data_IF_140574290432
#
_entry.id   IF_140574290432
#
_cell.length_a   1.000
_cell.length_b   1.000
_cell.length_c   1.000
_cell.angle_alpha   90.00
_cell.angle_beta   90.00
_cell.angle_gamma   90.00
#
_symmetry.space_group_name_H-M   'P 1'
#
loop_
_entity.id
_entity.type
_entity.pdbx_description
1 polymer ?
#
# COMPACT_ATOMS: atom_id res chain seq x y z
N UNK A 1 -11.42 10.06 73.88
CA UNK A 1 -11.14 8.93 73.08
C UNK A 1 -10.47 9.25 71.45
N UNK A 2 -9.11 8.53 71.94
CA UNK A 2 -8.87 9.14 70.42
C UNK A 2 -8.35 8.23 68.95
N UNK A 3 -9.34 8.87 68.28
CA UNK A 3 -9.19 8.57 66.56
C UNK A 3 -7.98 8.65 65.86
N UNK A 4 -6.91 9.50 66.81
CA UNK A 4 -5.28 9.51 65.96
C UNK A 4 -4.61 8.60 65.60
N UNK A 5 -5.12 7.66 65.93
CA UNK A 5 -3.98 6.06 65.92
C UNK A 5 -3.96 5.24 64.74
N UNK A 6 -5.17 5.73 64.00
CA UNK A 6 -5.57 4.87 62.82
C UNK A 6 -5.00 5.07 61.26
N UNK A 7 -4.64 6.40 61.34
CA UNK A 7 -4.47 7.34 60.30
C UNK A 7 -2.91 6.83 59.86
N UNK A 8 -2.00 6.86 60.75
CA UNK A 8 -0.65 6.52 60.43
C UNK A 8 -0.35 4.95 59.76
N UNK A 9 -1.06 3.91 59.75
CA UNK A 9 -1.02 2.47 59.68
C UNK A 9 -1.04 2.01 58.11
N UNK A 10 -2.12 3.31 57.50
CA UNK A 10 -2.36 3.07 55.85
C UNK A 10 -1.50 3.42 55.22
N UNK A 11 -0.72 4.64 55.65
CA UNK A 11 0.32 5.25 54.74
C UNK A 11 2.06 4.16 54.81
N UNK A 12 1.87 3.20 55.12
CA UNK A 12 2.62 2.95 55.06
C UNK A 12 2.94 1.21 54.34
N UNK A 13 2.01 0.74 53.90
CA UNK A 13 1.50 0.05 53.07
C UNK A 13 1.36 -0.15 51.54
N UNK A 14 1.69 1.30 51.21
CA UNK A 14 1.74 1.64 49.78
C UNK A 14 3.28 2.16 49.47
N UNK A 15 4.01 1.94 49.52
CA UNK A 15 5.24 1.81 49.10
C UNK A 15 5.83 0.25 49.21
N UNK A 16 5.58 -0.27 48.09
CA UNK A 16 6.70 -1.49 47.41
C UNK A 16 5.33 -2.11 46.48
N UNK A 17 5.85 -1.92 45.34
CA UNK A 17 6.26 -3.11 44.18
C UNK A 17 6.17 -1.96 43.04
N UNK A 18 7.06 -0.92 42.79
CA UNK A 18 8.00 -0.75 41.73
C UNK A 18 9.03 -2.34 41.44
N UNK A 19 8.34 -3.17 40.60
CA UNK A 19 8.54 -4.33 40.12
C UNK A 19 9.47 -3.61 38.95
N UNK A 20 11.01 -3.94 39.09
CA UNK A 20 11.80 -3.14 38.13
C UNK A 20 11.88 -4.64 36.92
N UNK A 21 11.28 -4.68 35.92
CA UNK A 21 10.70 -5.66 35.18
C UNK A 21 12.54 -5.38 34.39
N UNK A 22 13.03 -5.84 34.57
CA UNK A 22 14.65 -6.21 33.85
C UNK A 22 14.17 -6.75 32.48
N UNK A 23 13.81 -6.33 31.54
CA UNK A 23 13.64 -6.87 30.08
C UNK A 23 15.23 -7.18 30.02
N UNK A 24 15.18 -8.38 30.25
CA UNK A 24 16.43 -9.29 29.67
C UNK A 24 16.33 -9.33 28.32
N UNK A 25 16.90 -8.17 27.49
CA UNK A 25 16.99 -8.27 26.16
C UNK A 25 17.91 -9.72 26.00
N UNK A 26 17.12 -10.68 25.81
CA UNK A 26 17.68 -11.73 25.30
C UNK A 26 18.38 -11.11 23.36
N UNK A 27 19.69 -10.91 23.66
CA UNK A 27 20.10 -10.55 22.36
C UNK A 27 19.71 -11.93 21.45
N UNK A 28 18.76 -11.95 20.93
CA UNK A 28 18.52 -12.74 19.89
C UNK A 28 20.13 -12.63 18.79
N UNK A 29 20.53 -13.70 18.51
CA UNK A 29 21.59 -14.03 18.22
C UNK A 29 20.53 -14.39 16.34
N UNK A 30 20.03 -13.24 16.28
CA UNK A 30 19.68 -12.91 14.56
C UNK A 30 20.89 -13.14 13.54
N UNK A 31 20.06 -13.67 12.42
CA UNK A 31 21.10 -13.50 11.28
C UNK A 31 21.51 -11.74 11.34
N UNK A 32 22.98 -11.71 10.93
CA UNK A 32 23.23 -10.16 10.75
C UNK A 32 23.96 -10.38 9.12
N UNK A 33 23.32 -9.50 8.41
CA UNK A 33 23.31 -8.98 7.31
C UNK A 33 23.98 -7.72 7.07
N UNK A 34 25.07 -7.69 5.66
CA UNK A 34 25.74 -6.89 5.46
C UNK A 34 25.07 -6.23 4.07
N UNK A 35 24.80 -5.34 3.94
CA UNK A 35 24.48 -4.98 2.40
C UNK A 35 25.29 -4.57 1.61
N UNK A 36 25.78 -5.40 1.03
CA UNK A 36 26.71 -5.30 -0.50
C UNK A 36 26.55 -4.32 -1.36
N UNK A 37 25.12 -4.30 -1.83
CA UNK A 37 24.88 -3.32 -2.64
C UNK A 37 23.93 -2.29 -2.68
N UNK A 38 23.11 -1.15 -2.41
CA UNK A 38 21.91 -0.76 -2.58
C UNK A 38 22.21 0.48 -3.92
N UNK A 39 20.72 0.00 -4.13
CA UNK A 39 20.29 0.89 -5.26
C UNK A 39 19.11 2.18 -5.35
N UNK A 40 19.08 3.43 -5.75
CA UNK A 40 18.18 4.22 -5.50
C UNK A 40 16.74 3.82 -6.03
N UNK A 41 16.06 3.76 -5.06
CA UNK A 41 14.87 3.73 -5.45
C UNK A 41 13.92 4.68 -5.00
N UNK A 42 12.90 4.95 -5.85
CA UNK A 42 11.48 5.51 -5.53
C UNK A 42 10.67 5.78 -4.13
N UNK A 43 9.84 6.21 -3.53
CA UNK A 43 9.18 5.98 -2.02
C UNK A 43 8.24 5.15 -1.99
N UNK A 44 8.18 3.80 -1.52
CA UNK A 44 6.81 2.59 -1.35
C UNK A 44 5.93 3.49 -1.22
N UNK A 45 5.34 3.33 -2.08
CA UNK A 45 3.68 3.60 -2.12
C UNK A 45 2.32 2.41 -1.94
N UNK A 46 1.52 2.90 -1.31
CA UNK A 46 0.65 2.36 -0.24
C UNK A 46 -0.88 2.17 -1.29
N UNK A 47 -1.04 0.89 -2.27
CA UNK A 47 -1.90 0.45 -2.72
C UNK A 47 -3.53 0.45 -1.95
N UNK A 48 -3.30 0.26 -0.89
CA UNK A 48 -4.44 -0.20 0.25
C UNK A 48 -5.20 -1.03 -0.53
N UNK A 49 -6.30 -0.84 -0.27
CA UNK A 49 -7.23 -2.07 -0.55
C UNK A 49 -8.20 -1.86 -2.43
N UNK A 50 -6.99 -1.47 -3.20
CA UNK A 50 -7.61 -1.46 -4.59
C UNK A 50 -7.25 -2.91 -5.24
N UNK A 51 -6.45 -3.77 -4.79
CA UNK A 51 -6.63 -4.74 -5.43
C UNK A 51 -5.28 -5.06 -6.96
N UNK A 52 -4.66 -3.41 -7.06
CA UNK A 52 -3.94 -3.40 -8.31
C UNK A 52 -2.42 -3.46 -7.95
N UNK A 53 -2.17 -4.22 -7.34
CA UNK A 53 -0.23 -4.82 -6.82
C UNK A 53 0.20 -4.92 -8.48
N UNK A 54 -0.05 -5.07 -8.95
CA UNK A 54 0.53 -5.50 -10.54
C UNK A 54 1.16 -4.36 -10.85
N UNK A 55 0.21 -3.28 -10.84
CA UNK A 55 0.73 -1.63 -11.60
C UNK A 55 1.61 -0.86 -10.33
N UNK A 56 0.95 -1.21 -9.21
CA UNK A 56 2.41 -0.77 -8.58
C UNK A 56 3.70 -1.00 -8.07
N UNK A 57 3.64 -2.11 -8.84
CA UNK A 57 5.17 -2.96 -8.87
C UNK A 57 5.87 -2.91 -9.93
N UNK A 58 5.06 -2.77 -11.25
CA UNK A 58 5.26 -2.28 -12.61
C UNK A 58 5.88 -0.93 -12.70
N UNK A 59 5.27 -0.19 -12.28
CA UNK A 59 5.55 1.24 -12.16
C UNK A 59 6.71 1.93 -11.29
N UNK A 60 6.86 1.10 -10.38
CA UNK A 60 8.15 1.33 -9.21
C UNK A 60 9.01 0.68 -9.99
N UNK A 61 9.10 -0.57 -10.51
CA UNK A 61 10.00 -1.02 -12.07
C UNK A 61 10.56 -0.05 -12.96
N UNK A 62 9.55 0.63 -13.45
CA UNK A 62 10.09 1.13 -14.49
C UNK A 62 10.93 2.73 -14.11
N UNK A 63 10.28 3.39 -12.87
CA UNK A 63 10.71 4.73 -12.22
C UNK A 63 12.36 4.42 -11.73
N UNK A 64 12.48 3.08 -11.08
CA UNK A 64 13.45 3.08 -10.45
C UNK A 64 14.43 2.86 -11.74
N UNK A 65 14.08 2.02 -13.08
CA UNK A 65 15.07 2.14 -14.12
C UNK A 65 15.47 3.41 -14.72
N UNK A 66 14.52 4.38 -14.55
CA UNK A 66 14.61 5.46 -14.86
C UNK A 66 15.62 6.00 -13.97
N UNK A 67 15.67 6.03 -12.57
CA UNK A 67 16.82 6.61 -12.10
C UNK A 67 18.13 5.63 -11.89
N UNK A 68 18.04 4.57 -11.99
CA UNK A 68 19.52 3.86 -12.52
C UNK A 68 20.05 4.26 -13.93
N UNK A 69 19.23 5.07 -14.83
CA UNK A 69 19.34 5.66 -15.90
C UNK A 69 20.36 6.94 -15.73
N UNK A 70 19.92 7.60 -14.84
CA UNK A 70 20.64 8.96 -14.03
C UNK A 70 19.52 10.10 -14.80
N UNK A 71 18.44 9.20 -15.20
CA UNK A 71 17.17 10.55 -14.94
C UNK A 71 16.75 10.76 -13.54
N UNK A 72 15.94 12.47 -13.56
CA UNK A 72 15.16 12.63 -12.70
C UNK A 72 14.49 11.75 -12.20
N UNK A 73 14.13 11.99 -10.68
CA UNK A 73 13.19 11.36 -10.03
C UNK A 73 11.34 11.28 -10.61
N UNK A 74 10.60 10.51 -10.81
CA UNK A 74 9.22 10.44 -11.65
C UNK A 74 8.55 10.17 -10.43
N UNK A 75 7.72 10.33 -10.09
CA UNK A 75 6.00 10.00 -9.27
C UNK A 75 5.40 9.61 -10.90
N UNK A 76 4.81 8.30 -11.24
CA UNK A 76 3.91 7.61 -12.18
C UNK A 76 2.57 7.18 -11.66
N UNK A 77 1.64 7.81 -12.27
CA UNK A 77 0.39 7.19 -11.93
C UNK A 77 -0.03 6.08 -12.54
N UNK A 78 -0.19 5.15 -10.95
CA UNK A 78 -0.89 3.72 -11.02
C UNK A 78 -2.53 3.93 -11.49
N UNK A 79 -2.99 4.78 -11.00
CA UNK A 79 -4.24 4.85 -11.20
C UNK A 79 -5.02 5.15 -12.49
N UNK A 80 -3.93 5.99 -13.44
CA UNK A 80 -4.03 6.06 -14.95
C UNK A 80 -4.11 4.90 -15.83
N UNK A 81 -3.60 4.58 -15.62
CA UNK A 81 -3.21 2.99 -15.78
C UNK A 81 -4.34 1.99 -15.59
N UNK A 82 -4.86 1.69 -14.49
CA UNK A 82 -5.88 1.33 -13.98
C UNK A 82 -7.09 1.36 -14.10
N UNK A 83 -7.54 2.43 -14.30
CA UNK A 83 -8.44 3.66 -14.91
C UNK A 83 -8.54 3.00 -16.56
N UNK A 84 -7.87 3.11 -17.39
CA UNK A 84 -7.56 2.61 -18.44
C UNK A 84 -8.09 0.87 -18.94
N UNK A 85 -7.08 0.37 -17.84
CA UNK A 85 -7.31 -0.96 -17.84
C UNK A 85 -8.46 -1.27 -17.77
N UNK A 86 -9.08 -1.09 -17.01
CA UNK A 86 -10.48 -1.36 -16.57
C UNK A 86 -11.49 -0.57 -17.59
N UNK A 87 -11.31 -0.32 -18.76
CA UNK A 87 -12.12 0.27 -19.83
C UNK A 87 -11.78 -0.93 -21.01
N UNK A 88 -10.52 -1.39 -21.54
CA UNK A 88 -10.00 -2.30 -21.59
C UNK A 88 -10.62 -3.97 -21.58
N UNK A 89 -10.51 -4.23 -20.07
CA UNK A 89 -11.40 -5.15 -19.60
C UNK A 89 -12.65 -5.17 -20.06
N UNK A 90 -12.95 -3.87 -19.89
CA UNK A 90 -14.52 -4.30 -19.96
C UNK A 90 -14.96 -4.94 -21.41
N UNK A 91 -14.42 -4.04 -21.80
CA UNK A 91 -14.67 -3.97 -23.68
C UNK A 91 -14.24 -5.58 -23.78
N UNK A 92 -13.07 -6.06 -23.61
CA UNK A 92 -13.49 -7.36 -23.92
C UNK A 92 -13.86 -8.25 -23.27
N UNK A 93 -14.49 -8.27 -21.95
CA UNK A 93 -15.49 -8.94 -21.11
C UNK A 93 -16.50 -9.04 -22.14
N UNK A 94 -17.41 -7.97 -22.24
CA UNK A 94 -18.70 -8.16 -23.35
C UNK A 94 -18.57 -8.39 -24.22
N UNK A 95 -17.09 -8.38 -25.28
CA UNK A 95 -16.94 -9.28 -26.31
C UNK A 95 -17.01 -10.80 -26.71
N UNK A 96 -16.58 -10.90 -25.19
CA UNK A 96 -16.42 -12.51 -24.76
C UNK A 96 -18.00 -12.98 -24.17
N UNK A 97 -18.68 -12.54 -24.20
CA UNK A 97 -19.74 -12.65 -23.70
C UNK A 97 -20.03 -12.98 -22.55
N UNK A 98 -18.85 -12.89 -21.59
CA UNK A 98 -18.66 -12.83 -19.84
C UNK A 98 -17.73 -13.69 -19.44
N UNK A 99 -17.14 -14.83 -20.91
CA UNK A 99 -16.50 -15.71 -20.64
C UNK A 99 -15.00 -15.31 -20.29
N UNK A 100 -14.50 -14.22 -19.90
CA UNK A 100 -13.26 -14.05 -19.02
C UNK A 100 -13.41 -13.55 -17.99
N UNK A 101 -12.52 -13.71 -16.69
CA UNK A 101 -12.33 -12.72 -15.45
C UNK A 101 -12.07 -10.82 -15.71
N UNK A 102 -13.53 -10.57 -15.31
CA UNK A 102 -13.41 -8.91 -15.34
C UNK A 102 -13.23 -8.33 -13.52
N UNK A 103 -12.17 -8.04 -12.98
CA UNK A 103 -12.16 -8.11 -11.92
C UNK A 103 -10.47 -6.72 -12.10
N UNK A 104 -10.16 -6.52 -10.66
CA UNK A 104 -8.87 -5.56 -10.52
C UNK A 104 -7.57 -6.04 -10.88
N UNK A 105 -7.35 -6.99 -10.68
CA UNK A 105 -6.23 -8.16 -11.22
C UNK A 105 -5.42 -7.98 -12.17
N UNK A 106 -4.03 -7.56 -12.38
CA UNK A 106 -3.53 -7.55 -13.92
C UNK A 106 -2.33 -8.26 -13.90
N UNK A 107 -1.51 -7.60 -14.47
CA UNK A 107 0.09 -7.67 -15.08
C UNK A 107 0.78 -7.05 -15.55
N UNK A 108 2.36 -6.88 -15.40
CA UNK A 108 2.82 -6.45 -16.11
C UNK A 108 2.66 -5.92 -17.51
N UNK A 109 2.08 -6.81 -18.69
CA UNK A 109 1.84 -6.94 -19.69
C UNK A 109 0.82 -6.33 -19.73
N UNK A 110 -0.45 -6.02 -19.03
CA UNK A 110 -1.38 -5.49 -19.06
C UNK A 110 -0.90 -3.73 -18.79
N UNK A 111 -0.18 -3.80 -17.82
CA UNK A 111 0.60 -2.08 -17.74
C UNK A 111 1.32 -1.63 -19.04
N UNK A 112 2.42 -2.77 -19.67
CA UNK A 112 3.29 -1.78 -20.77
C UNK A 112 1.89 -1.80 -22.43
N UNK A 113 0.91 -2.41 -21.97
CA UNK A 113 -0.07 -2.54 -23.43
C UNK A 113 -1.01 -1.13 -22.89
N UNK A 114 -1.28 -0.53 -21.82
CA UNK A 114 -1.77 0.60 -21.44
C UNK A 114 -0.93 1.67 -21.94
N UNK A 115 -0.11 1.81 -21.49
CA UNK A 115 1.36 2.68 -21.41
C UNK A 115 1.42 2.63 -23.17
N UNK A 116 1.49 1.47 -24.24
CA UNK A 116 1.54 2.14 -25.59
C UNK A 116 0.48 2.49 -26.36
N UNK A 117 -0.62 2.62 -25.79
CA UNK A 117 -2.02 2.23 -26.22
C UNK A 117 -2.45 3.65 -25.95
N UNK A 118 -2.36 4.72 -24.26
CA UNK A 118 -2.67 5.63 -23.90
C UNK A 118 -1.58 6.89 -23.41
N UNK A 119 -0.23 6.34 -23.52
CA UNK A 119 0.69 6.85 -22.69
C UNK A 119 0.62 6.77 -21.11
N UNK A 120 1.39 7.50 -20.64
CA UNK A 120 1.36 7.49 -19.25
C UNK A 120 1.11 9.26 -18.03
N UNK A 121 1.24 9.18 -17.20
CA UNK A 121 1.33 10.31 -16.83
C UNK A 121 1.49 10.77 -15.46
N UNK A 122 2.64 11.48 -15.17
CA UNK A 122 2.65 11.94 -13.72
C UNK A 122 1.57 11.79 -12.41
N UNK A 123 2.27 11.28 -10.93
CA UNK A 123 0.49 11.33 -10.33
C UNK A 123 0.09 12.15 -9.98
N UNK A 124 0.79 13.84 -9.56
CA UNK A 124 0.12 14.47 -9.53
C UNK A 124 -0.81 15.07 -10.53
N UNK A 125 -0.91 14.79 -11.79
CA UNK A 125 -2.02 14.57 -13.10
C UNK A 125 -3.41 13.91 -12.92
N UNK A 126 -3.05 12.53 -12.38
CA UNK A 126 -3.80 11.94 -12.02
C UNK A 126 -3.95 10.53 -10.53
N UNK A 127 -4.76 11.53 -9.75
CA UNK A 127 -4.21 10.32 -8.36
C UNK A 127 -4.86 9.37 -8.16
N UNK A 128 -6.17 9.45 -9.24
CA UNK A 128 -7.45 8.45 -8.91
C UNK A 128 -8.16 8.72 -7.27
N UNK A 129 -7.99 9.29 -6.45
CA UNK A 129 -8.42 9.86 -5.91
C UNK A 129 -9.57 10.77 -5.21
N UNK A 130 -10.66 10.20 -5.95
CA UNK A 130 -11.66 11.26 -6.33
C UNK A 130 -13.01 11.17 -4.98
N UNK A 131 -12.76 10.68 -4.00
CA UNK A 131 -14.00 10.47 -3.52
C UNK A 131 -13.94 10.94 -1.67
N UNK A 132 -13.26 11.88 -1.83
CA UNK A 132 -12.41 12.57 -0.63
C UNK A 132 -11.96 11.96 0.89
N UNK A 133 -11.37 11.03 0.28
CA UNK A 133 -10.39 9.57 0.77
C UNK A 133 -9.28 10.18 0.62
N UNK A 134 -7.95 9.73 1.40
CA UNK A 134 -6.76 9.63 1.21
C UNK A 134 -6.22 8.05 0.59
N UNK A 135 -7.20 6.89 0.45
CA UNK A 135 -6.62 5.25 0.31
C UNK A 135 -7.56 5.02 -0.77
N UNK A 136 -6.81 4.30 -0.88
CA UNK A 136 -7.39 3.59 -2.60
C UNK A 136 -8.48 2.17 -2.05
N UNK A 137 -9.60 2.45 -2.38
CA UNK A 137 -10.71 1.05 -1.55
C UNK A 137 -11.69 0.99 -2.56
N UNK A 138 -11.18 -0.22 -3.48
CA UNK A 138 -11.77 -0.53 -4.70
C UNK A 138 -13.14 -1.08 -4.45
N UNK A 139 -13.43 -1.84 -3.62
CA UNK A 139 -14.21 -2.89 -3.02
C UNK A 139 -16.02 -2.61 -4.06
N UNK A 140 -16.32 -1.04 -3.53
CA UNK A 140 -17.71 -0.80 -4.48
C UNK A 140 -17.59 -0.46 -5.14
N UNK A 141 -16.31 0.29 -5.83
CA UNK A 141 -15.92 0.29 -7.36
C UNK A 141 -15.58 -1.10 -8.45
N UNK A 142 -15.34 -2.10 -8.24
CA UNK A 142 -15.21 -3.24 -8.65
C UNK A 142 -16.81 -3.99 -8.44
N UNK A 143 -17.57 -3.99 -7.75
CA UNK A 143 -19.09 -4.43 -7.43
C UNK A 143 -19.89 -3.78 -8.54
N UNK A 144 -19.77 -2.04 -8.62
CA UNK A 144 -20.76 -1.41 -9.38
C UNK A 144 -20.31 -2.46 -10.81
N UNK A 145 -18.76 -1.77 -11.45
CA UNK A 145 -18.30 -1.78 -12.97
C UNK A 145 -18.50 -3.30 -13.14
N UNK A 146 -18.40 -4.47 -12.16
CA UNK A 146 -19.20 -6.08 -12.47
C UNK A 146 -20.31 -5.86 -13.13
N UNK A 147 -21.17 -5.25 -12.28
CA UNK A 147 -22.67 -5.64 -12.20
C UNK A 147 -23.01 -4.45 -13.42
N UNK A 148 -22.27 -3.94 -14.10
CA UNK A 148 -22.15 -2.81 -15.35
C UNK A 148 -22.42 -3.70 -16.25
N UNK A 149 -21.47 -4.53 -16.54
CA UNK A 149 -21.03 -5.03 -17.44
C UNK A 149 -21.57 -6.60 -17.98
N UNK A 150 -22.42 -7.11 -16.50
CA UNK A 150 -23.42 -7.96 -16.99
C UNK A 150 -24.36 -8.13 -17.18
#
# INVERSE_FOLDING_TARGET
MNCKFFTIACALLSMSFCSWANENKTDSVGYQFTVTKELKTNPVKDQSRSGTCWSFSTLSFIEDDLLRQGKPAVDLSEMFIVRNDYIEKAIKYVRMHGDIAFSAGGSAYDELYIIDKYGIVPEEVYTGLNYGTDKHQHGELDAILKGYVD
#
